data_IF_346668017846
#
_entry.id   IF_346668017846
#
_cell.length_a   1.000
_cell.length_b   1.000
_cell.length_c   1.000
_cell.angle_alpha   90.00
_cell.angle_beta   90.00
_cell.angle_gamma   90.00
#
_symmetry.space_group_name_H-M   'P 1'
#
loop_
_entity.id
_entity.type
_entity.pdbx_description
1 polymer ?
#
# COMPACT_ATOMS: atom_id res chain seq x y z
N UNK A 1 6.31 -23.75 -48.01
CA UNK A 1 7.56 -22.77 -47.36
C UNK A 1 6.75 -21.60 -46.97
N UNK A 2 7.06 -21.93 -45.19
CA UNK A 2 6.11 -21.08 -44.50
C UNK A 2 7.48 -20.20 -43.68
N UNK A 3 8.12 -19.58 -44.21
CA UNK A 3 8.79 -18.22 -43.49
C UNK A 3 7.59 -17.03 -42.61
N UNK A 4 7.38 -17.29 -41.64
CA UNK A 4 6.75 -16.59 -40.63
C UNK A 4 7.54 -15.38 -40.65
N UNK A 5 7.10 -14.46 -41.50
CA UNK A 5 7.32 -13.27 -40.74
C UNK A 5 6.79 -12.46 -39.53
N UNK A 6 7.88 -12.68 -38.54
CA UNK A 6 7.71 -12.34 -37.25
C UNK A 6 7.50 -10.57 -37.20
N UNK A 7 5.90 -10.03 -37.29
CA UNK A 7 5.18 -9.20 -36.62
C UNK A 7 5.21 -8.79 -35.12
N UNK A 8 6.06 -8.70 -34.79
CA UNK A 8 6.36 -8.27 -33.21
C UNK A 8 7.47 -7.51 -33.04
N UNK A 9 7.00 -6.32 -33.20
CA UNK A 9 7.56 -4.61 -32.90
C UNK A 9 8.48 -4.10 -33.54
N UNK A 10 8.09 -4.40 -35.53
CA UNK A 10 9.06 -3.72 -35.96
C UNK A 10 8.27 -2.40 -36.48
N UNK A 11 8.40 -1.12 -36.53
CA UNK A 11 7.54 -0.47 -37.31
C UNK A 11 7.75 -0.98 -39.06
N UNK A 12 6.77 -0.87 -39.58
CA UNK A 12 6.60 -0.95 -41.04
C UNK A 12 7.16 -0.16 -41.70
N UNK A 13 8.38 -0.31 -42.50
CA UNK A 13 9.19 0.83 -43.44
C UNK A 13 8.24 0.80 -44.86
N UNK A 14 8.67 2.12 -45.29
CA UNK A 14 7.74 2.13 -46.95
C UNK A 14 8.71 1.35 -48.15
N UNK A 15 9.97 0.92 -47.27
CA UNK A 15 10.64 0.16 -48.38
C UNK A 15 10.14 -1.62 -47.93
N UNK A 16 9.62 -2.12 -47.41
CA UNK A 16 8.83 -3.35 -46.85
C UNK A 16 8.25 -3.19 -47.60
N UNK A 17 6.73 -2.53 -47.54
CA UNK A 17 5.85 -2.11 -48.63
C UNK A 17 5.89 -2.62 -50.30
N UNK A 18 7.12 -1.83 -50.16
CA UNK A 18 7.66 -1.64 -51.76
C UNK A 18 8.25 -2.98 -52.30
N UNK A 19 9.19 -3.50 -51.57
CA UNK A 19 9.46 -4.49 -51.77
C UNK A 19 8.22 -6.02 -51.97
N UNK A 20 7.24 -6.36 -50.77
CA UNK A 20 6.45 -7.13 -50.76
C UNK A 20 5.32 -6.49 -52.15
N UNK A 21 5.13 -5.48 -52.38
CA UNK A 21 4.34 -5.21 -53.92
C UNK A 21 4.91 -5.44 -54.72
N UNK A 22 6.50 -5.27 -55.18
CA UNK A 22 7.53 -6.11 -56.25
C UNK A 22 7.02 -7.29 -56.28
N UNK A 23 7.39 -8.01 -55.39
CA UNK A 23 7.03 -9.52 -55.46
C UNK A 23 5.97 -10.16 -55.68
N UNK A 24 4.97 -9.43 -55.27
CA UNK A 24 3.49 -9.77 -55.64
C UNK A 24 2.83 -9.26 -56.98
N UNK A 25 3.39 -7.98 -57.48
CA UNK A 25 2.75 -8.08 -58.83
C UNK A 25 3.75 -8.38 -59.60
N UNK A 26 4.89 -9.28 -59.60
CA UNK A 26 5.57 -10.42 -60.02
C UNK A 26 4.76 -11.54 -60.69
N UNK A 27 3.55 -12.05 -59.66
CA UNK A 27 3.04 -13.06 -59.57
C UNK A 27 1.60 -12.81 -60.48
N UNK A 28 1.33 -11.22 -60.76
CA UNK A 28 0.18 -11.23 -61.36
C UNK A 28 0.13 -10.87 -62.63
N UNK A 29 -0.85 -11.18 -63.40
CA UNK A 29 -0.44 -10.53 -64.92
C UNK A 29 -0.12 -9.83 -65.09
N UNK A 30 -1.24 -8.53 -64.29
CA UNK A 30 -2.06 -7.30 -65.05
C UNK A 30 -0.57 -6.22 -64.22
N UNK A 31 0.19 -6.88 -63.13
CA UNK A 31 0.90 -5.83 -62.07
C UNK A 31 0.18 -5.52 -61.28
N UNK A 32 -1.42 -5.62 -61.22
CA UNK A 32 -2.08 -5.37 -59.72
C UNK A 32 -2.58 -5.84 -58.22
N UNK A 33 -2.31 -5.38 -57.64
CA UNK A 33 -2.33 -6.16 -56.52
C UNK A 33 -3.93 -5.99 -55.91
N UNK A 34 -4.05 -7.57 -55.79
CA UNK A 34 -5.68 -6.94 -55.22
C UNK A 34 -5.38 -6.55 -53.68
N UNK A 35 -6.85 -5.68 -53.07
CA UNK A 35 -7.37 -5.23 -52.03
C UNK A 35 -7.11 -6.38 -50.63
N UNK A 36 -6.82 -7.54 -50.72
CA UNK A 36 -6.18 -8.71 -50.27
C UNK A 36 -5.49 -9.22 -49.77
N UNK A 37 -4.62 -8.34 -50.82
CA UNK A 37 -3.21 -8.89 -50.78
C UNK A 37 -2.15 -8.82 -49.23
N UNK A 38 -1.38 -9.36 -49.40
CA UNK A 38 -0.09 -9.17 -48.02
C UNK A 38 0.47 -7.55 -48.40
N UNK A 39 0.69 -7.17 -49.87
CA UNK A 39 1.08 -5.78 -49.91
C UNK A 39 0.17 -4.57 -49.74
N UNK A 40 -1.29 -5.22 -49.61
CA UNK A 40 -2.72 -4.44 -49.55
C UNK A 40 -2.45 -4.05 -47.77
N UNK A 41 -2.15 -4.90 -47.08
CA UNK A 41 -2.40 -5.02 -45.94
C UNK A 41 -1.71 -4.17 -45.25
N UNK A 42 0.20 -4.80 -46.01
CA UNK A 42 1.42 -3.22 -45.19
C UNK A 42 0.92 -2.12 -45.15
N UNK A 43 0.80 -1.62 -46.86
CA UNK A 43 0.01 -0.36 -46.81
C UNK A 43 -1.22 0.08 -45.86
N UNK A 44 -2.42 -0.48 -45.67
CA UNK A 44 -3.16 -0.27 -44.78
C UNK A 44 -2.86 0.04 -43.22
N UNK A 45 -1.62 -0.67 -42.96
CA UNK A 45 -1.14 -0.81 -41.69
C UNK A 45 -0.31 0.38 -41.57
N UNK A 46 0.58 0.88 -42.63
CA UNK A 46 1.63 2.08 -43.02
C UNK A 46 0.83 3.37 -42.98
N UNK A 47 -0.27 3.67 -43.90
CA UNK A 47 -1.46 4.12 -43.25
C UNK A 47 -1.82 5.04 -41.89
N UNK A 48 -2.07 3.74 -41.78
CA UNK A 48 -2.51 3.85 -40.20
C UNK A 48 -1.58 3.94 -38.76
N UNK A 49 -0.66 3.83 -39.56
CA UNK A 49 0.78 4.27 -38.95
C UNK A 49 0.98 5.62 -38.55
N UNK A 50 0.94 6.22 -40.14
CA UNK A 50 0.84 8.13 -40.25
C UNK A 50 -0.09 8.35 -40.43
N UNK A 51 -1.23 8.02 -40.06
CA UNK A 51 -2.45 8.61 -39.27
C UNK A 51 -1.76 9.63 -38.53
N UNK A 52 -2.02 10.65 -38.27
CA UNK A 52 -1.75 11.70 -37.20
C UNK A 52 -2.25 10.93 -35.85
N UNK A 53 -1.53 10.08 -35.09
CA UNK A 53 -2.04 9.64 -34.01
C UNK A 53 -2.92 10.50 -33.08
N UNK A 54 -1.90 11.54 -33.26
CA UNK A 54 -2.88 13.07 -32.28
C UNK A 54 -3.56 13.42 -32.21
N UNK A 55 -4.26 13.14 -33.65
CA UNK A 55 -5.80 14.25 -34.75
C UNK A 55 -6.69 12.79 -33.90
N UNK A 56 -6.12 11.40 -34.29
CA UNK A 56 -7.08 10.42 -33.68
C UNK A 56 -7.23 10.15 -32.32
N UNK A 57 -6.05 10.85 -31.20
CA UNK A 57 -6.37 11.01 -30.03
C UNK A 57 -6.97 11.99 -29.60
N UNK A 58 -7.30 13.29 -30.01
CA UNK A 58 -8.02 14.08 -29.65
C UNK A 58 -9.21 14.35 -30.48
N UNK A 59 -9.43 14.35 -31.21
CA UNK A 59 -10.86 13.71 -31.71
C UNK A 59 -11.53 12.33 -30.69
N UNK A 60 -10.78 11.78 -30.02
CA UNK A 60 -11.68 10.46 -28.96
C UNK A 60 -11.69 11.27 -27.72
N UNK A 61 -10.50 11.81 -27.66
CA UNK A 61 -10.83 12.81 -26.49
C UNK A 61 -12.11 13.83 -26.08
N UNK A 62 -12.29 14.04 -26.69
CA UNK A 62 -13.02 15.38 -26.99
C UNK A 62 -14.60 14.82 -27.30
N UNK A 63 -14.97 13.62 -27.62
CA UNK A 63 -16.26 12.52 -27.69
C UNK A 63 -16.14 11.84 -26.59
N UNK A 64 -15.23 11.72 -24.93
CA UNK A 64 -15.07 11.34 -24.03
C UNK A 64 -16.83 11.59 -23.40
N UNK A 65 -17.50 11.04 -22.97
CA UNK A 65 -18.67 11.81 -21.79
C UNK A 65 -17.70 12.44 -20.21
N UNK A 66 -18.14 13.53 -20.42
CA UNK A 66 -17.86 13.77 -18.89
C UNK A 66 -17.94 13.07 -18.12
N UNK A 67 -17.34 13.13 -17.03
CA UNK A 67 -17.75 12.37 -15.71
C UNK A 67 -18.21 13.13 -14.90
N UNK A 68 -19.27 12.88 -14.76
CA UNK A 68 -20.89 13.41 -13.97
C UNK A 68 -20.33 13.87 -12.46
N UNK A 69 -19.84 13.18 -12.10
CA UNK A 69 -18.67 14.09 -10.93
C UNK A 69 -16.98 14.64 -11.09
N UNK A 70 -16.36 15.60 -10.99
CA UNK A 70 -15.34 15.72 -11.12
C UNK A 70 -14.35 14.83 -9.94
N UNK A 71 -13.20 14.57 -9.94
CA UNK A 71 -12.52 13.63 -9.35
C UNK A 71 -12.83 15.07 -8.04
N UNK A 72 -12.94 14.63 -6.86
CA UNK A 72 -12.96 15.31 -5.41
C UNK A 72 -11.55 14.95 -5.29
N UNK A 73 -11.05 16.50 -5.14
CA UNK A 73 -9.21 16.36 -3.85
C UNK A 73 -9.31 15.20 -3.14
N UNK A 74 -8.26 14.71 -3.22
CA UNK A 74 -7.94 13.53 -2.53
C UNK A 74 -7.86 14.07 -0.99
N UNK A 75 -8.25 14.20 0.04
CA UNK A 75 -8.79 13.95 1.32
C UNK A 75 -7.38 13.86 2.01
N UNK A 76 -6.07 13.62 1.61
CA UNK A 76 -5.11 12.67 2.27
C UNK A 76 -4.42 12.90 3.19
N UNK A 77 -4.86 14.28 3.39
CA UNK A 77 -4.00 15.84 3.98
C UNK A 77 -4.84 16.10 5.38
N UNK A 78 -6.20 15.86 5.59
CA UNK A 78 -6.72 15.93 7.04
C UNK A 78 -5.99 15.01 7.71
N UNK A 79 -5.48 15.77 8.99
CA UNK A 79 -5.38 15.18 10.15
C UNK A 79 -6.41 14.22 10.79
N UNK A 80 -7.82 14.09 10.21
CA UNK A 80 -8.67 13.62 10.94
C UNK A 80 -8.45 12.05 10.05
N UNK A 81 -8.53 10.99 10.95
CA UNK A 81 -8.18 10.09 10.23
C UNK A 81 -9.66 8.72 9.74
N UNK A 82 -10.39 9.86 10.17
CA UNK A 82 -12.80 9.25 9.69
C UNK A 82 -12.31 9.55 8.54
N UNK A 83 -11.67 10.80 7.73
CA UNK A 83 -12.17 11.67 6.33
C UNK A 83 -11.34 10.45 5.14
N UNK A 84 -9.97 10.32 5.79
CA UNK A 84 -9.49 9.04 4.66
C UNK A 84 -10.22 7.88 4.40
N UNK A 85 -10.27 7.04 3.72
CA UNK A 85 -10.90 6.33 2.76
C UNK A 85 -9.96 4.59 3.04
N UNK A 86 -9.69 4.63 4.47
CA UNK A 86 -9.17 3.83 4.99
C UNK A 86 -10.02 3.30 5.67
N UNK A 87 -10.61 1.77 5.54
CA UNK A 87 -11.83 1.32 5.82
C UNK A 87 -11.85 1.75 7.38
N UNK A 88 -12.59 1.80 8.36
CA UNK A 88 -13.33 2.14 9.69
C UNK A 88 -13.31 0.47 9.90
N UNK A 89 -12.45 -0.17 10.13
CA UNK A 89 -12.70 -1.39 11.00
C UNK A 89 -12.92 -1.06 12.47
N UNK A 90 -14.37 -1.26 12.78
CA UNK A 90 -15.42 -1.26 13.84
C UNK A 90 -15.01 -0.83 14.96
N UNK A 91 -14.15 -0.26 15.62
CA UNK A 91 -14.32 0.03 17.19
C UNK A 91 -15.10 -1.09 17.99
N UNK A 92 -14.52 -2.23 18.17
CA UNK A 92 -14.81 -2.92 19.35
C UNK A 92 -14.45 -1.92 20.96
N UNK A 93 -15.43 -1.32 21.47
CA UNK A 93 -15.32 -0.70 22.32
C UNK A 93 -14.74 -1.28 23.38
N UNK A 94 -13.90 -1.96 23.64
CA UNK A 94 -13.29 -2.47 25.05
C UNK A 94 -12.17 -2.26 25.24
N UNK A 95 -11.85 -1.54 24.79
CA UNK A 95 -9.95 -1.01 25.26
C UNK A 95 -10.70 0.38 26.29
N UNK A 96 -11.06 -0.60 27.26
CA UNK A 96 -11.65 0.95 28.13
C UNK A 96 -10.70 1.80 28.60
N UNK A 97 -9.34 1.35 28.73
CA UNK A 97 -8.48 2.66 29.15
C UNK A 97 -7.19 2.84 28.72
N UNK A 98 -7.40 3.05 27.19
CA UNK A 98 -6.20 3.28 25.86
C UNK A 98 -6.68 4.10 25.06
N UNK A 99 -6.60 5.47 25.15
CA UNK A 99 -6.31 6.27 24.16
C UNK A 99 -5.60 6.19 22.63
N UNK A 100 -5.73 7.43 21.72
CA UNK A 100 -4.74 7.33 20.75
C UNK A 100 -3.36 6.76 20.71
N UNK A 101 -2.59 6.42 21.87
CA UNK A 101 -1.58 6.25 21.83
C UNK A 101 -1.77 4.74 21.07
N UNK A 102 -2.43 4.00 21.42
CA UNK A 102 -2.87 2.80 20.71
C UNK A 102 -3.11 2.62 19.53
N UNK A 103 -4.18 3.22 19.02
CA UNK A 103 -4.33 3.49 17.73
C UNK A 103 -4.54 4.18 17.07
N UNK A 104 -4.34 5.49 17.45
CA UNK A 104 -3.80 7.08 16.70
C UNK A 104 -3.47 7.33 15.73
N UNK A 105 -2.80 8.37 14.89
CA UNK A 105 -2.13 8.27 14.18
C UNK A 105 -0.52 8.58 15.33
N UNK A 106 0.37 8.36 15.12
CA UNK A 106 1.55 8.35 15.76
C UNK A 106 2.03 10.12 16.11
N UNK A 107 1.29 10.75 16.17
CA UNK A 107 1.54 12.23 16.67
C UNK A 107 2.44 12.55 17.70
N UNK A 108 2.58 11.89 18.70
CA UNK A 108 3.56 12.35 20.10
C UNK A 108 4.39 11.16 20.00
N UNK A 109 5.79 11.72 20.72
CA UNK A 109 7.13 11.16 20.88
C UNK A 109 7.04 9.29 21.65
N UNK A 110 7.48 8.64 21.75
CA UNK A 110 7.56 7.69 22.83
C UNK A 110 8.27 8.01 24.15
N UNK A 111 7.13 7.35 24.88
CA UNK A 111 7.06 7.45 26.75
C UNK A 111 8.14 6.85 27.31
N UNK A 112 8.86 5.34 26.26
CA UNK A 112 9.65 4.74 26.26
C UNK A 112 11.05 5.36 26.68
N UNK A 113 11.11 6.53 25.45
CA UNK A 113 12.41 6.90 25.26
C UNK A 113 12.38 8.64 25.56
N UNK A 114 11.33 9.30 25.69
CA UNK A 114 11.22 10.70 26.28
C UNK A 114 10.04 10.86 27.47
N UNK A 115 10.86 11.48 28.25
CA UNK A 115 10.49 11.73 29.44
C UNK A 115 9.24 13.22 28.99
N UNK A 116 8.50 13.33 29.17
CA UNK A 116 7.00 14.71 28.56
C UNK A 116 7.53 15.71 30.13
N UNK A 117 7.83 15.31 31.12
CA UNK A 117 8.32 16.82 31.86
C UNK A 117 9.00 16.98 31.80
N UNK A 118 10.30 15.94 31.37
CA UNK A 118 11.62 16.95 31.45
C UNK A 118 11.84 17.73 29.54
N UNK A 119 11.32 17.48 29.13
CA UNK A 119 10.96 17.45 27.44
C UNK A 119 10.08 18.45 27.50
N UNK A 120 8.92 18.78 28.09
CA UNK A 120 7.50 19.32 27.72
C UNK A 120 7.25 19.10 26.37
N UNK A 121 7.49 17.78 26.20
CA UNK A 121 6.96 17.11 24.70
C UNK A 121 5.45 16.40 24.68
N UNK A 122 4.69 16.39 23.68
CA UNK A 122 3.31 15.31 24.18
C UNK A 122 4.34 13.63 23.67
N UNK A 123 4.08 13.06 24.80
CA UNK A 123 4.34 11.40 24.36
C UNK A 123 3.11 10.46 24.33
N UNK A 124 3.80 9.50 23.84
CA UNK A 124 2.38 8.61 23.96
C UNK A 124 2.64 6.63 24.31
N UNK A 125 2.26 6.32 25.26
CA UNK A 125 2.36 4.79 25.33
C UNK A 125 2.48 4.96 27.14
N UNK A 126 2.26 6.23 27.63
CA UNK A 126 1.96 6.12 29.27
C UNK A 126 0.38 6.25 29.70
N UNK A 127 -0.05 5.42 30.73
CA UNK A 127 -1.32 5.26 31.19
C UNK A 127 -2.04 4.87 30.28
N UNK A 128 -1.92 3.85 30.05
CA UNK A 128 -2.65 2.83 28.79
C UNK A 128 -2.72 1.58 28.97
N UNK A 129 -3.69 0.90 28.57
CA UNK A 129 -3.62 -0.61 28.96
C UNK A 129 -4.13 -0.69 30.49
N UNK A 130 -3.36 -1.88 30.98
CA UNK A 130 -3.46 -2.11 32.74
C UNK A 130 -3.20 -0.92 33.35
N UNK A 131 -2.13 -0.10 32.72
CA UNK A 131 -1.53 1.00 33.60
C UNK A 131 -2.96 1.74 34.12
N UNK A 132 -4.08 1.88 33.02
CA UNK A 132 -5.09 3.28 33.39
C UNK A 132 -6.32 2.62 34.04
N UNK A 133 -6.73 1.51 33.49
CA UNK A 133 -7.20 0.14 34.30
C UNK A 133 -6.98 0.38 35.60
N UNK A 134 -6.30 -0.33 35.67
CA UNK A 134 -5.74 -0.83 37.16
C UNK A 134 -5.37 0.48 38.13
N UNK A 135 -5.24 2.15 37.36
CA UNK A 135 -4.65 2.90 38.03
C UNK A 135 -3.37 3.13 38.69
N UNK A 136 -2.38 2.23 37.86
CA UNK A 136 -1.06 2.22 39.19
C UNK A 136 -0.13 3.13 38.22
N UNK A 137 0.41 3.70 39.14
CA UNK A 137 1.48 4.87 38.54
C UNK A 137 2.60 4.35 37.96
N UNK A 138 2.60 3.56 37.06
CA UNK A 138 3.76 2.78 36.34
C UNK A 138 3.69 1.30 35.79
N UNK A 139 4.38 1.02 34.94
CA UNK A 139 4.11 -0.35 33.87
C UNK A 139 4.57 -1.42 35.61
N UNK A 140 3.34 -2.52 34.72
CA UNK A 140 2.96 -3.61 35.73
C UNK A 140 4.67 -4.45 36.04
N UNK A 141 4.72 -4.70 37.23
CA UNK A 141 6.30 -5.32 37.83
C UNK A 141 6.17 -7.38 36.58
N UNK A 142 4.75 -7.51 36.19
CA UNK A 142 4.88 -8.36 35.41
C UNK A 142 4.49 -8.49 34.06
N UNK A 143 4.79 -7.54 33.55
CA UNK A 143 4.95 -6.98 32.34
C UNK A 143 6.24 -6.79 31.79
N UNK A 144 7.29 -6.96 32.24
CA UNK A 144 8.94 -7.14 32.25
C UNK A 144 9.43 -8.07 32.36
N UNK A 145 10.48 -8.00 31.78
CA UNK A 145 11.69 -9.00 32.32
C UNK A 145 12.02 -9.68 33.39
N UNK A 146 11.90 -11.01 34.11
CA UNK A 146 12.38 -11.38 35.70
C UNK A 146 13.28 -10.37 35.84
N UNK A 147 14.67 -10.28 35.05
CA UNK A 147 15.56 -9.05 35.42
C UNK A 147 15.58 -7.65 35.64
N UNK A 148 14.25 -6.83 35.41
CA UNK A 148 13.63 -5.91 34.73
C UNK A 148 12.66 -5.90 36.03
N UNK A 149 12.19 -6.65 36.43
CA UNK A 149 11.02 -6.39 38.14
C UNK A 149 11.80 -5.82 38.81
N UNK A 150 11.32 -5.01 39.84
CA UNK A 150 11.51 -4.29 41.06
C UNK A 150 12.62 -2.57 40.83
N UNK A 151 12.55 -2.27 39.64
CA UNK A 151 13.36 -1.55 39.44
C UNK A 151 12.23 -0.08 39.38
N UNK A 152 12.94 1.14 39.41
CA UNK A 152 12.04 2.42 39.70
C UNK A 152 11.51 2.76 38.15
N UNK A 153 9.88 2.89 38.57
CA UNK A 153 8.99 3.38 37.68
C UNK A 153 8.30 2.31 37.13
N UNK A 154 8.08 1.38 38.07
CA UNK A 154 7.50 -0.24 37.77
C UNK A 154 6.78 -0.07 39.13
N UNK A 155 5.31 -0.50 38.33
CA UNK A 155 4.32 -0.65 40.34
C UNK A 155 4.33 -2.40 40.00
N UNK A 156 4.53 -2.43 41.76
CA UNK A 156 4.16 -4.01 41.87
C UNK A 156 3.08 -4.57 42.19
N UNK A 157 2.98 -5.49 41.19
CA UNK A 157 1.85 -6.01 40.46
C UNK A 157 1.77 -7.58 40.94
N UNK A 158 2.37 -8.23 41.37
CA UNK A 158 2.98 -9.42 42.10
C UNK A 158 2.36 -9.75 42.93
N UNK A 159 1.27 -10.51 43.26
CA UNK A 159 0.71 -10.80 44.72
C UNK A 159 2.09 -11.36 45.46
N UNK A 160 1.96 -10.95 46.96
CA UNK A 160 3.13 -11.31 47.89
C UNK A 160 3.28 -12.79 47.51
N UNK A 161 4.47 -12.81 47.14
CA UNK A 161 5.27 -14.30 47.14
C UNK A 161 5.15 -14.89 48.51
N UNK A 162 4.13 -15.81 48.51
CA UNK A 162 4.37 -16.51 49.96
C UNK A 162 5.23 -17.20 49.98
N UNK A 163 5.92 -17.36 49.08
CA UNK A 163 6.83 -18.85 49.34
C UNK A 163 6.33 -19.93 48.96
N UNK A 164 7.14 -20.54 47.96
CA UNK A 164 7.03 -22.29 47.42
C UNK A 164 5.52 -22.47 47.67
N UNK A 165 4.40 -22.94 46.41
CA UNK A 165 3.36 -23.54 46.82
C UNK A 165 3.17 -25.18 46.91
N UNK A 166 4.58 -25.72 46.77
CA UNK A 166 5.39 -27.06 47.39
C UNK A 166 5.17 -27.05 49.04
N UNK A 167 4.40 -27.20 49.98
CA UNK A 167 4.40 -27.67 51.23
C UNK A 167 5.67 -28.20 51.83
N UNK A 168 6.49 -28.28 52.26
CA UNK A 168 7.35 -27.69 53.06
C UNK A 168 8.47 -27.13 53.32
N UNK A 169 8.51 -26.42 54.03
CA UNK A 169 9.77 -25.60 54.69
C UNK A 169 10.63 -26.49 55.40
N UNK A 170 12.10 -26.10 54.70
CA UNK A 170 12.71 -27.00 55.19
C UNK A 170 13.64 -26.43 56.43
N UNK A 171 12.81 -25.82 57.14
CA UNK A 171 13.54 -25.08 58.44
C UNK A 171 12.52 -25.75 59.16
N UNK A 172 11.10 -26.42 59.08
CA UNK A 172 10.24 -27.24 59.82
C UNK A 172 11.17 -28.92 60.67
N UNK A 173 11.95 -29.25 60.05
CA UNK A 173 12.70 -30.07 60.28
C UNK A 173 13.44 -30.37 61.97
N UNK A 174 12.89 -29.70 62.89
CA UNK A 174 13.24 -29.91 64.28
C UNK A 174 12.54 -30.70 65.30
#
# INVERSE_FOLDING_TARGET
MASGLGTQGAEITKEDVRRVAHEESAGHKDGNIPAGSDAATLQSMMDKQNQNKQEVIDERKSNLPLPDQPPVASDFNSSDGSTVNVGSGGLSDTFSAGNDSLRGPATGDSAVRTDANAFHTNTKGQGVGREAEEGLGGIPNDAVTRDAKNKAGLQDTTGKDYGYPQKNDPADTK
#
